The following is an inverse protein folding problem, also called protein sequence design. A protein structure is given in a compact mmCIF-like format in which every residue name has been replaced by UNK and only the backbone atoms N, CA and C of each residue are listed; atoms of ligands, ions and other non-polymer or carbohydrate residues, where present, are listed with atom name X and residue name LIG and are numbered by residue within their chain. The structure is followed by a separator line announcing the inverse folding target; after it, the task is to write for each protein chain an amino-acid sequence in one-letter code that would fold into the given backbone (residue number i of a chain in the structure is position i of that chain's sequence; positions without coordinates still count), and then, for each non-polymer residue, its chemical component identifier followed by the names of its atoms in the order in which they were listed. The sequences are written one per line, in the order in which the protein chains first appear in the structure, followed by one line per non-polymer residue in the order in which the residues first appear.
data_IF_594748264929
#
_entry.id   IF_594748264929
#
_cell.length_a   1.000
_cell.length_b   1.000
_cell.length_c   1.000
_cell.angle_alpha   90.00
_cell.angle_beta   90.00
_cell.angle_gamma   90.00
#
_symmetry.space_group_name_H-M   'P 1'
#
loop_
_entity.id
_entity.type
_entity.pdbx_description
1 polymer ?
#
# COMPACT_ATOMS: atom_id res chain seq x y z
N UNK A 1 2.18 -30.05 -0.01
CA UNK A 1 2.59 -29.43 -0.05
C UNK A 1 1.42 -27.88 0.54
N UNK A 2 1.68 -27.70 0.62
CA UNK A 2 1.29 -26.51 0.87
C UNK A 2 0.81 -25.81 0.13
N UNK A 3 0.25 -25.12 0.96
CA UNK A 3 -0.47 -24.30 -0.05
C UNK A 3 -0.72 -23.20 0.24
N UNK A 4 -0.54 -22.57 0.17
CA UNK A 4 -0.49 -21.61 -0.16
C UNK A 4 -1.11 -20.45 -0.07
N UNK A 5 -1.81 -20.37 0.32
CA UNK A 5 -2.14 -19.39 -0.06
C UNK A 5 -2.61 -18.28 1.25
N UNK A 6 -3.69 -18.31 0.97
CA UNK A 6 -3.92 -16.74 2.03
C UNK A 6 -3.03 -17.18 3.71
N UNK A 7 -2.72 -18.18 3.88
CA UNK A 7 -2.34 -18.21 4.93
C UNK A 7 -0.58 -17.98 4.63
N UNK A 8 -0.20 -17.92 3.24
CA UNK A 8 0.89 -17.45 3.56
C UNK A 8 1.44 -16.14 2.89
N UNK A 9 0.32 -15.42 3.24
CA UNK A 9 0.56 -13.36 2.77
C UNK A 9 0.40 -12.92 4.27
N UNK A 10 1.68 -12.48 3.87
CA UNK A 10 2.27 -11.38 5.33
C UNK A 10 1.86 -10.18 4.70
N UNK A 11 1.31 -9.48 5.68
CA UNK A 11 1.15 -8.01 5.30
C UNK A 11 2.71 -7.53 6.05
N UNK A 12 3.43 -6.48 5.49
CA UNK A 12 4.29 -5.38 6.26
C UNK A 12 3.92 -4.29 6.82
N UNK A 13 4.42 -3.48 7.37
CA UNK A 13 4.37 -2.26 7.98
C UNK A 13 3.32 -1.19 6.61
N UNK A 14 3.37 -1.91 5.51
CA UNK A 14 2.41 -1.01 4.31
C UNK A 14 1.64 -1.53 4.42
N UNK A 15 0.97 -3.17 4.17
CA UNK A 15 -0.23 -3.70 4.04
C UNK A 15 -1.03 -3.20 5.77
N UNK A 16 0.09 -3.53 6.71
CA UNK A 16 -1.10 -2.98 8.07
C UNK A 16 -1.39 -1.62 8.00
N UNK A 17 -0.52 -0.71 7.56
CA UNK A 17 -0.93 0.78 7.75
C UNK A 17 -2.15 1.05 6.80
N UNK A 18 -2.22 0.21 5.27
CA UNK A 18 -3.44 0.26 4.32
C UNK A 18 -4.29 -0.11 4.94
N UNK A 19 -4.48 -1.38 5.70
CA UNK A 19 -5.99 -1.54 6.31
C UNK A 19 -6.24 -0.87 7.58
N UNK A 20 -5.42 -0.23 8.49
CA UNK A 20 -6.15 0.57 9.50
C UNK A 20 -6.43 2.12 8.52
N UNK A 21 -6.11 2.06 7.54
CA UNK A 21 -6.91 3.88 6.65
C UNK A 21 -8.08 3.35 6.43
N UNK A 22 -7.95 2.33 5.19
CA UNK A 22 -8.66 1.76 4.73
C UNK A 22 -10.01 1.56 5.53
N UNK A 23 -9.61 1.13 6.74
CA UNK A 23 -10.95 0.32 7.57
C UNK A 23 -11.43 1.95 8.17
N UNK A 24 -10.95 2.68 8.44
CA UNK A 24 -11.32 4.31 9.00
C UNK A 24 -12.17 5.52 8.22
N UNK A 25 -11.34 5.01 6.50
CA UNK A 25 -11.78 6.09 5.34
C UNK A 25 -12.45 5.81 4.45
N UNK A 26 -11.81 4.48 4.23
CA UNK A 26 -12.78 3.40 3.35
C UNK A 26 -14.04 2.08 3.80
N UNK A 27 -14.81 2.73 4.94
CA UNK A 27 -14.98 1.41 5.54
C UNK A 27 -16.55 0.75 4.25
N UNK A 28 -17.19 0.76 3.86
CA UNK A 28 -17.68 0.44 2.94
C UNK A 28 -17.02 -0.30 1.62
N UNK A 29 -16.07 0.45 1.55
CA UNK A 29 -14.88 -0.17 0.59
C UNK A 29 -14.59 -2.11 1.19
N UNK A 30 -14.20 -1.44 2.53
CA UNK A 30 -13.55 -2.67 3.25
C UNK A 30 -14.83 -3.51 3.27
N UNK A 31 -15.67 -3.37 3.17
CA UNK A 31 -16.63 -4.24 3.87
C UNK A 31 -17.35 -5.13 3.14
N UNK A 32 -17.33 -4.53 1.43
CA UNK A 32 -17.76 -5.37 0.56
C UNK A 32 -16.41 -6.51 0.26
N UNK A 33 -15.17 -6.12 0.45
CA UNK A 33 -13.96 -6.59 0.22
C UNK A 33 -14.08 -8.06 1.32
N UNK A 34 -15.08 -7.80 2.22
CA UNK A 34 -14.84 -8.76 3.24
C UNK A 34 -15.73 -9.79 3.15
N UNK A 35 -16.88 -9.03 2.44
CA UNK A 35 -17.77 -10.26 1.87
C UNK A 35 -17.54 -10.84 1.17
N UNK A 36 -16.66 -10.50 -0.01
CA UNK A 36 -16.01 -11.15 -1.14
C UNK A 36 -14.97 -12.01 -0.84
N UNK A 37 -14.30 -11.56 0.44
CA UNK A 37 -12.95 -12.67 0.44
C UNK A 37 -12.02 -12.19 -0.04
N UNK A 38 -12.23 -11.07 -0.26
CA UNK A 38 -10.99 -10.53 -0.81
C UNK A 38 -9.75 -9.29 -0.26
N UNK A 39 -10.42 -9.17 0.96
CA UNK A 39 -9.67 -7.72 1.61
C UNK A 39 -8.14 -8.27 1.67
N UNK A 40 -7.64 -9.25 2.12
CA UNK A 40 -6.29 -9.54 2.91
C UNK A 40 -5.84 -9.54 1.06
N UNK A 41 -5.91 -10.40 0.15
CA UNK A 41 -5.58 -10.19 -1.21
C UNK A 41 -5.44 -8.62 -1.64
N UNK A 42 -6.36 -7.50 -1.49
CA UNK A 42 -6.13 -6.58 -2.14
C UNK A 42 -5.11 -6.03 -1.32
N UNK A 43 -5.24 -6.12 0.10
CA UNK A 43 -4.33 -5.23 1.11
C UNK A 43 -2.79 -6.01 0.68
N UNK A 44 -2.74 -7.00 0.38
CA UNK A 44 -1.35 -7.35 -0.39
C UNK A 44 -1.25 -6.85 -1.26
N UNK A 45 -1.87 -6.84 -2.39
CA UNK A 45 -1.39 -6.22 -3.71
C UNK A 45 -1.54 -5.02 -3.55
N UNK A 46 -1.54 -3.86 -2.50
CA UNK A 46 -1.57 -2.26 -2.35
C UNK A 46 -0.13 -2.24 -1.87
N UNK A 47 -0.08 -3.37 -0.61
CA UNK A 47 1.54 -3.61 -0.75
C UNK A 47 2.65 -3.75 -1.48
N UNK A 48 2.19 -4.70 -2.21
CA UNK A 48 3.57 -4.91 -2.79
C UNK A 48 3.56 -3.70 -4.54
N UNK A 49 2.24 -3.46 -4.85
CA UNK A 49 2.76 -2.41 -5.58
C UNK A 49 3.58 -1.10 -4.93
N UNK A 50 3.00 -0.60 -3.62
CA UNK A 50 3.67 0.44 -3.20
C UNK A 50 5.35 -0.17 -2.35
N UNK A 51 5.60 -0.79 -2.22
CA UNK A 51 6.97 -1.57 -2.58
C UNK A 51 7.95 -1.36 -3.94
N UNK A 52 7.29 -1.82 -5.27
CA UNK A 52 7.49 -1.39 -6.31
C UNK A 52 8.22 -0.21 -6.75
N UNK A 53 7.02 0.36 -6.22
CA UNK A 53 7.05 1.96 -6.69
C UNK A 53 8.01 2.48 -5.92
N UNK A 54 8.17 2.44 -4.53
CA UNK A 54 9.13 2.81 -3.91
C UNK A 54 10.11 2.65 -4.04
N UNK A 55 11.08 1.44 -4.46
CA UNK A 55 12.08 1.08 -5.22
C UNK A 55 12.43 1.87 -6.50
N UNK A 56 11.69 2.08 -6.73
CA UNK A 56 11.56 2.40 -8.70
C UNK A 56 11.94 3.84 -8.43
N UNK A 57 11.39 4.60 -7.72
CA UNK A 57 11.00 5.88 -7.66
C UNK A 57 12.04 6.82 -6.64
N UNK A 58 12.58 5.70 -5.80
CA UNK A 58 13.48 6.04 -4.73
C UNK A 58 15.28 6.27 -5.44
N UNK A 59 15.46 4.89 -6.59
CA UNK A 59 16.41 5.10 -7.09
C UNK A 59 16.73 6.52 -8.56
N UNK A 60 14.92 6.35 -9.03
CA UNK A 60 15.16 7.71 -10.11
C UNK A 60 15.70 9.00 -9.03
N UNK A 61 14.77 9.07 -7.80
CA UNK A 61 14.94 10.20 -7.28
C UNK A 61 17.17 10.70 -6.95
N UNK A 62 17.43 9.28 -6.44
CA UNK A 62 18.92 9.50 -5.79
C UNK A 62 19.92 9.34 -7.13
N UNK A 63 19.32 8.84 -8.50
CA UNK A 63 20.09 8.81 -9.57
C UNK A 63 20.04 10.05 -10.39
N UNK A 64 18.74 10.62 -10.52
CA UNK A 64 18.40 11.30 -11.23
C UNK A 64 18.90 12.91 -10.69
N UNK A 65 18.37 12.96 -9.56
CA UNK A 65 18.76 14.33 -8.92
C UNK A 65 19.07 14.37 -7.85
N UNK A 66 19.83 13.13 -8.01
CA UNK A 66 21.16 13.29 -6.89
C UNK A 66 20.98 13.61 -5.35
N UNK A 67 19.76 13.31 -4.98
CA UNK A 67 19.33 13.36 -3.97
C UNK A 67 19.54 12.49 -2.74
N UNK A 68 20.68 12.57 -1.43
CA UNK A 68 20.38 11.55 -0.38
C UNK A 68 19.58 10.47 -0.33
N UNK A 69 20.24 9.62 -0.13
CA UNK A 69 19.21 8.17 -0.14
C UNK A 69 17.70 8.49 0.76
N UNK A 70 18.49 9.01 2.24
CA UNK A 70 16.51 9.12 2.61
C UNK A 70 15.98 10.35 2.60
N UNK A 71 16.44 11.46 1.92
CA UNK A 71 15.68 12.39 1.15
C UNK A 71 14.82 11.61 0.25
N UNK A 72 15.58 10.77 -0.53
CA UNK A 72 15.14 10.35 -2.06
C UNK A 72 13.97 9.39 -1.34
N UNK A 73 13.82 8.47 -0.10
CA UNK A 73 12.85 7.84 0.07
C UNK A 73 11.49 8.62 0.63
N UNK A 74 11.60 9.96 1.52
CA UNK A 74 10.70 10.26 2.22
C UNK A 74 10.22 11.30 1.01
N UNK A 75 10.68 11.49 -0.32
CA UNK A 75 9.76 12.26 -1.04
C UNK A 75 9.27 11.26 -1.89
N UNK A 76 9.77 10.63 -2.22
CA UNK A 76 9.05 8.95 -3.24
C UNK A 76 7.68 8.31 -1.85
N UNK A 77 8.25 8.59 -0.56
CA UNK A 77 6.72 7.96 -0.05
C UNK A 77 5.87 9.28 -0.07
N UNK A 78 6.18 10.39 -0.11
CA UNK A 78 5.18 11.51 -0.02
C UNK A 78 4.66 11.25 -1.56
N UNK A 79 5.17 11.04 -2.38
CA UNK A 79 4.53 10.82 -4.20
C UNK A 79 3.55 9.33 -4.13
N UNK A 80 3.65 8.18 -3.28
CA UNK A 80 3.23 7.16 -3.16
C UNK A 80 2.46 6.73 -2.53
N UNK A 81 2.08 7.57 -1.23
CA UNK A 81 1.42 6.88 -0.25
C UNK A 81 -0.22 7.15 -0.52
N UNK A 82 -0.62 7.71 -1.40
CA UNK A 82 -1.93 7.78 -1.49
C UNK A 82 -2.29 7.01 -2.81
N UNK A 83 -1.43 6.48 -3.39
CA UNK A 83 -2.09 5.99 -4.66
C UNK A 83 -2.97 4.51 -4.51
N UNK A 84 -2.02 3.69 -3.37
CA UNK A 84 -2.65 2.39 -2.61
C UNK A 84 -2.73 2.60 -1.23
N UNK A 85 -2.17 3.11 0.04
CA UNK A 85 -2.35 2.65 0.95
C UNK A 85 -3.26 3.77 1.59
N UNK A 86 -3.15 5.20 1.63
CA UNK A 86 -4.01 6.41 2.15
C UNK A 86 -4.90 6.60 1.08
N UNK A 87 -5.67 6.20 0.63
CA UNK A 87 -6.46 6.30 -0.32
C UNK A 87 -7.73 7.49 0.32
N UNK A 88 -7.91 8.60 -0.44
CA UNK A 88 -9.02 9.37 -0.16
C UNK A 88 -9.75 8.50 0.72
N UNK A 89 -10.90 9.49 1.25
CA UNK A 89 -11.96 9.20 1.93
C UNK A 89 -13.10 9.27 0.97
N UNK A 90 -13.87 7.80 1.63
CA UNK A 90 -15.46 7.98 0.32
C UNK A 90 -15.91 8.92 0.54
N UNK A 91 -16.76 9.26 -0.47
CA UNK A 91 -17.41 10.63 -0.51
C UNK A 91 -18.94 10.26 0.46
N UNK A 92 -19.37 11.36 0.94
CA UNK A 92 -20.73 11.34 1.60
C UNK A 92 -21.58 11.45 0.66
N UNK A 93 -22.71 10.82 0.34
CA UNK A 93 -23.56 11.27 -0.53
C UNK A 93 -25.03 12.21 -0.20
#
# INVERSE_FOLDING_TARGET
MKTRMADEIYLTQYGLMAERHWREFRPAMVREMEVKGTLTEALFEAQERTIDEMETLTHELETKQNLPPQLAHDRAWEMIREKYILLPPEEES
#
